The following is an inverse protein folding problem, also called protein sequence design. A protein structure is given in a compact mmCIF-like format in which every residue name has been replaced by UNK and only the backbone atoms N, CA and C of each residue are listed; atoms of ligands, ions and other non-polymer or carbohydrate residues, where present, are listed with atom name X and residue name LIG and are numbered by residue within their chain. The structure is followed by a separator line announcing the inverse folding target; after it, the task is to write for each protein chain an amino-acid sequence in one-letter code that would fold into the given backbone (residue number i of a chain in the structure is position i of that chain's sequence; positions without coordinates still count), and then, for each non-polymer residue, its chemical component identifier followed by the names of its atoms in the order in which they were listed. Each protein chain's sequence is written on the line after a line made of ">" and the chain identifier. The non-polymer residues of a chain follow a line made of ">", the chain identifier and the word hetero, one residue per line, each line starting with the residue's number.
data_IF_761960599435
#
_entry.id   IF_761960599435
#
_cell.length_a   1.000
_cell.length_b   1.000
_cell.length_c   1.000
_cell.angle_alpha   90.00
_cell.angle_beta   90.00
_cell.angle_gamma   90.00
#
_symmetry.space_group_name_H-M   'P 1'
#
loop_
_entity.id
_entity.type
_entity.pdbx_description
1 polymer ?
#
# COMPACT_ATOMS: atom_id res chain seq x y z
N UNK A 1 -1.87 22.43 -51.99
CA UNK A 1 -2.70 21.63 -50.55
C UNK A 1 -1.97 20.55 -50.84
N UNK A 2 -1.07 20.51 -49.19
CA UNK A 2 -0.13 19.69 -48.56
C UNK A 2 -0.90 19.24 -47.38
N UNK A 3 -2.39 18.33 -46.83
CA UNK A 3 -3.15 18.18 -45.90
C UNK A 3 -2.05 17.59 -44.84
N UNK A 4 -1.65 18.47 -43.74
CA UNK A 4 -1.69 17.89 -42.73
C UNK A 4 -2.07 17.01 -41.94
N UNK A 5 -0.99 15.98 -42.16
CA UNK A 5 -1.01 14.51 -40.82
C UNK A 5 -0.59 15.27 -39.83
N UNK A 6 -1.00 15.81 -38.76
CA UNK A 6 -0.81 16.18 -36.94
C UNK A 6 -1.69 15.00 -36.99
N UNK A 7 -1.11 14.11 -36.78
CA UNK A 7 -1.79 12.55 -35.94
C UNK A 7 -1.19 13.11 -34.70
N UNK A 8 -2.24 13.67 -33.70
CA UNK A 8 -2.45 14.18 -32.50
C UNK A 8 -2.31 12.54 -31.43
N UNK A 9 -0.96 12.49 -30.92
CA UNK A 9 -1.15 11.84 -30.10
C UNK A 9 -1.65 12.03 -29.08
N UNK A 10 -3.07 11.91 -29.05
CA UNK A 10 -3.56 12.08 -27.36
C UNK A 10 -3.25 11.14 -26.64
N UNK A 11 -2.35 11.76 -25.65
CA UNK A 11 -1.75 11.29 -24.26
C UNK A 11 -3.11 10.71 -23.48
N UNK A 12 -3.31 9.31 -23.86
CA UNK A 12 -4.19 8.87 -22.79
C UNK A 12 -3.60 8.92 -21.20
N UNK A 13 -4.73 9.91 -20.62
CA UNK A 13 -3.81 10.38 -19.12
C UNK A 13 -4.68 9.38 -17.61
N UNK A 14 -4.17 9.22 -16.63
CA UNK A 14 -4.53 7.89 -15.71
C UNK A 14 -5.78 8.87 -15.11
N UNK A 15 -7.18 8.65 -15.16
CA UNK A 15 -8.23 9.79 -14.44
C UNK A 15 -8.42 10.00 -12.79
N UNK A 16 -7.13 9.56 -12.15
CA UNK A 16 -7.14 9.47 -10.74
C UNK A 16 -5.74 10.29 -10.67
N UNK A 17 -4.63 9.76 -11.25
CA UNK A 17 -3.36 10.44 -10.96
C UNK A 17 -2.77 11.56 -11.69
N UNK A 18 -3.35 11.33 -13.40
CA UNK A 18 -3.00 12.60 -14.22
C UNK A 18 -2.10 11.80 -14.76
N UNK A 19 -0.82 10.89 -14.55
CA UNK A 19 -0.33 10.30 -15.25
C UNK A 19 -0.15 9.69 -16.43
N UNK A 20 0.92 10.02 -17.29
CA UNK A 20 0.83 9.25 -18.85
C UNK A 20 0.36 7.73 -18.82
N UNK A 21 -0.09 7.76 -19.90
CA UNK A 21 -0.68 6.26 -19.81
C UNK A 21 0.24 5.45 -21.43
N UNK A 22 0.93 4.24 -20.99
CA UNK A 22 1.47 3.85 -22.48
C UNK A 22 1.03 2.79 -22.95
N UNK A 23 -0.24 2.52 -22.21
CA UNK A 23 -1.48 1.41 -22.29
C UNK A 23 -2.57 1.79 -22.69
N UNK A 24 -3.30 1.51 -23.41
CA UNK A 24 -5.13 1.32 -23.07
C UNK A 24 -6.09 1.06 -21.91
N UNK A 25 -4.97 1.49 -20.91
CA UNK A 25 -6.14 1.19 -19.89
C UNK A 25 -6.23 2.59 -18.69
N UNK A 26 -7.17 2.45 -18.54
CA UNK A 26 -7.98 3.51 -17.85
C UNK A 26 -7.07 4.03 -16.40
N UNK A 27 -6.24 3.19 -15.56
CA UNK A 27 -5.86 3.45 -14.72
C UNK A 27 -3.92 3.17 -14.54
N UNK A 28 -3.36 4.14 -13.64
CA UNK A 28 -1.90 3.87 -13.98
C UNK A 28 -1.39 2.94 -12.71
N UNK A 29 -1.79 2.51 -11.78
CA UNK A 29 -1.51 1.53 -10.75
C UNK A 29 -2.58 0.77 -10.21
N UNK A 30 -2.39 -0.61 -9.28
CA UNK A 30 -3.21 -1.08 -8.55
C UNK A 30 -4.19 0.02 -7.86
N UNK A 31 -2.93 0.36 -7.16
CA UNK A 31 -4.10 1.93 -5.89
C UNK A 31 -4.85 2.82 -6.28
N UNK A 32 -4.59 3.06 -8.15
CA UNK A 32 -5.45 4.02 -8.39
C UNK A 32 -6.73 3.73 -8.83
N UNK A 33 -6.19 2.16 -9.60
CA UNK A 33 -7.54 1.19 -9.70
C UNK A 33 -8.36 0.94 -8.55
N UNK A 34 -7.96 0.90 -7.37
CA UNK A 34 -8.59 0.93 -6.07
C UNK A 34 -9.79 1.86 -5.51
N UNK A 35 -8.58 3.26 -5.93
CA UNK A 35 -9.00 4.54 -5.58
C UNK A 35 -10.39 4.76 -6.44
N UNK A 36 -9.94 4.27 -7.87
CA UNK A 36 -11.26 4.62 -8.74
C UNK A 36 -12.57 4.09 -8.46
N UNK A 37 -12.70 3.06 -7.82
CA UNK A 37 -13.59 2.39 -6.87
C UNK A 37 -14.24 2.85 -5.64
N UNK A 38 -14.04 4.10 -4.78
CA UNK A 38 -14.37 4.61 -3.78
C UNK A 38 -15.11 5.36 -4.64
N UNK A 39 -16.56 5.82 -3.76
CA UNK A 39 -17.45 6.68 -4.54
C UNK A 39 -17.15 8.36 -4.13
N UNK A 40 -17.22 9.15 -5.39
CA UNK A 40 -16.74 10.03 -5.00
C UNK A 40 -18.22 10.98 -5.18
N UNK A 41 -18.52 12.23 -4.57
CA UNK A 41 -19.57 13.51 -4.82
C UNK A 41 -20.37 13.07 -4.25
N UNK A 42 -21.99 13.98 -4.76
CA UNK A 42 -23.03 13.69 -4.26
C UNK A 42 -23.47 12.01 -3.82
N UNK A 43 -23.35 10.93 -4.18
CA UNK A 43 -23.61 9.53 -3.88
C UNK A 43 -22.23 9.07 -3.20
N UNK A 44 -21.48 10.38 -2.15
CA UNK A 44 -21.11 9.58 -0.98
C UNK A 44 -21.59 9.10 0.15
N UNK A 45 -22.21 7.95 -0.26
CA UNK A 45 -22.59 7.01 0.81
C UNK A 45 -21.91 6.82 2.26
N UNK A 46 -22.13 6.69 3.44
CA UNK A 46 -21.61 7.16 4.48
C UNK A 46 -20.42 5.77 4.84
N UNK A 47 -20.77 4.76 4.37
CA UNK A 47 -19.41 3.83 4.47
C UNK A 47 -19.63 2.91 3.27
N UNK A 48 -18.84 3.01 2.81
CA UNK A 48 -18.92 2.33 1.16
C UNK A 48 -17.66 1.06 1.73
N UNK A 49 -18.10 -0.16 1.05
CA UNK A 49 -16.97 -1.34 1.39
C UNK A 49 -15.34 -0.79 1.02
N UNK A 50 -15.27 -0.41 0.22
CA UNK A 50 -13.80 0.29 0.19
C UNK A 50 -13.42 0.73 0.88
N UNK A 51 -14.31 1.95 1.83
CA UNK A 51 -13.76 2.67 2.86
C UNK A 51 -13.57 1.67 4.19
N UNK A 52 -14.54 0.58 4.24
CA UNK A 52 -14.44 -0.39 5.38
C UNK A 52 -13.71 -1.24 4.97
N UNK A 53 -12.82 -1.35 4.54
CA UNK A 53 -11.27 -2.18 4.10
C UNK A 53 -9.98 -1.28 4.69
N UNK A 54 -10.08 0.06 3.84
CA UNK A 54 -9.21 1.25 4.09
C UNK A 54 -9.10 1.11 5.51
N UNK A 55 -9.83 1.58 6.18
CA UNK A 55 -10.45 1.26 7.92
C UNK A 55 -9.33 0.03 8.51
N UNK A 56 -10.00 -0.66 8.07
CA UNK A 56 -9.84 -2.31 8.89
C UNK A 56 -8.05 -2.42 8.57
N UNK A 57 -7.36 -2.32 7.25
CA UNK A 57 -6.10 -1.81 7.01
C UNK A 57 -5.05 -1.40 7.67
N UNK A 58 -5.68 0.12 7.93
CA UNK A 58 -4.96 1.17 8.63
C UNK A 58 -5.16 0.26 10.65
N UNK A 59 -6.09 -0.22 10.64
CA UNK A 59 -6.18 -0.67 11.92
C UNK A 59 -5.39 -1.95 11.93
N UNK A 60 -5.21 -3.01 11.32
CA UNK A 60 -4.41 -3.84 11.24
C UNK A 60 -3.04 -3.28 11.36
N UNK A 61 -2.72 -2.52 10.26
CA UNK A 61 -1.14 -1.69 10.21
C UNK A 61 -0.52 -1.24 12.10
N UNK A 62 -1.49 -0.54 12.07
CA UNK A 62 -1.50 0.29 13.21
C UNK A 62 -1.19 -0.77 14.62
N UNK A 63 -2.30 -1.65 14.26
CA UNK A 63 -1.67 -2.85 15.40
C UNK A 63 -0.85 -3.29 15.79
N UNK A 64 0.22 -3.40 14.09
CA UNK A 64 0.95 -4.62 14.46
C UNK A 64 1.99 -3.81 14.72
N UNK A 65 2.53 -2.20 14.41
CA UNK A 65 3.44 -1.35 14.97
C UNK A 65 3.54 -1.50 16.43
N UNK A 66 1.94 -1.15 16.92
CA UNK A 66 1.91 -1.26 18.33
C UNK A 66 2.55 -2.62 19.01
N UNK A 67 1.93 -3.64 18.45
CA UNK A 67 2.76 -4.58 19.24
C UNK A 67 4.49 -4.63 19.14
N UNK A 68 4.32 -4.69 17.79
CA UNK A 68 6.08 -4.58 17.99
C UNK A 68 6.41 -3.30 19.22
N UNK A 69 6.50 -2.42 18.65
CA UNK A 69 7.02 -1.24 19.34
C UNK A 69 6.59 -1.83 21.07
N UNK A 70 5.55 -2.78 21.75
CA UNK A 70 5.24 -2.88 23.13
C UNK A 70 6.22 -4.35 23.25
N UNK A 71 6.55 -5.17 21.81
CA UNK A 71 7.65 -6.39 22.19
C UNK A 71 8.99 -5.23 22.63
N UNK A 72 9.41 -4.63 22.04
CA UNK A 72 10.65 -3.71 22.19
C UNK A 72 10.85 -3.42 23.42
N UNK A 73 9.69 -2.73 23.95
CA UNK A 73 9.79 -2.08 25.14
C UNK A 73 9.91 -3.14 26.56
N UNK A 74 9.40 -4.02 26.30
CA UNK A 74 9.26 -5.33 27.32
C UNK A 74 10.34 -6.04 27.14
N UNK A 75 10.89 -6.26 26.05
CA UNK A 75 12.15 -7.36 25.91
C UNK A 75 13.51 -6.18 26.52
N UNK A 76 13.54 -4.91 26.10
CA UNK A 76 14.20 -3.73 26.51
C UNK A 76 14.28 -3.43 28.94
N UNK A 77 13.22 -4.46 28.86
CA UNK A 77 12.88 -4.41 30.71
C UNK A 77 12.77 -5.80 31.19
N UNK A 78 13.87 -6.56 30.61
CA UNK A 78 13.59 -7.84 30.98
C UNK A 78 12.70 -9.06 31.28
N UNK A 79 12.27 -8.53 30.76
CA UNK A 79 10.36 -9.21 31.21
C UNK A 79 10.13 -10.46 29.79
N UNK A 80 11.59 -11.61 29.68
CA UNK A 80 11.59 -11.77 28.37
C UNK A 80 10.71 -13.20 27.95
N UNK A 81 9.69 -13.35 28.91
CA UNK A 81 8.59 -13.85 28.12
C UNK A 81 7.45 -13.43 27.63
N UNK A 82 6.95 -12.18 27.39
CA UNK A 82 6.14 -10.85 27.42
C UNK A 82 6.39 -9.99 26.46
N UNK A 83 7.97 -10.15 25.90
CA UNK A 83 8.78 -9.44 24.81
C UNK A 83 8.24 -10.38 23.47
N UNK A 84 8.57 -11.54 23.57
CA UNK A 84 8.16 -12.51 22.66
C UNK A 84 6.82 -13.03 22.26
N UNK A 85 6.01 -12.59 23.03
CA UNK A 85 4.61 -12.71 22.93
C UNK A 85 3.73 -11.50 22.08
N UNK A 86 4.54 -10.29 22.23
CA UNK A 86 4.07 -9.48 21.06
C UNK A 86 4.69 -9.45 19.75
N UNK A 87 5.70 -9.48 20.03
CA UNK A 87 6.51 -10.05 18.31
C UNK A 87 5.67 -10.95 17.66
N UNK A 88 5.78 -12.14 18.32
CA UNK A 88 4.91 -13.75 17.19
C UNK A 88 3.82 -12.75 17.05
N UNK A 89 2.80 -11.83 17.79
CA UNK A 89 1.71 -11.49 17.45
C UNK A 89 1.76 -10.24 16.74
N UNK A 90 2.79 -9.23 16.81
CA UNK A 90 2.87 -8.75 15.71
C UNK A 90 3.54 -9.05 14.12
N UNK A 91 4.18 -10.30 14.32
CA UNK A 91 4.21 -11.33 12.93
C UNK A 91 3.43 -11.84 12.55
N UNK A 92 2.44 -12.61 13.36
CA UNK A 92 1.31 -13.10 12.69
C UNK A 92 0.47 -12.14 11.71
N UNK A 93 0.36 -10.95 12.82
CA UNK A 93 -0.53 -10.20 12.34
C UNK A 93 0.25 -9.24 10.90
N UNK A 94 1.48 -9.41 10.45
CA UNK A 94 2.01 -8.95 9.45
C UNK A 94 1.57 -10.16 8.48
N UNK A 95 2.01 -11.13 8.57
CA UNK A 95 2.13 -12.49 7.60
C UNK A 95 0.77 -12.25 7.07
N UNK A 96 -0.30 -12.31 8.16
CA UNK A 96 -1.91 -12.16 7.44
C UNK A 96 -1.80 -10.91 6.76
N UNK A 97 -1.53 -9.77 7.22
CA UNK A 97 -1.41 -8.35 6.14
C UNK A 97 -1.15 -8.85 4.76
N UNK A 98 0.40 -9.15 4.74
CA UNK A 98 0.65 -9.49 3.82
C UNK A 98 -0.09 -10.35 2.93
N UNK A 99 -0.15 -11.49 3.41
CA UNK A 99 -1.38 -12.04 2.10
C UNK A 99 -2.44 -11.27 1.15
N UNK A 100 -3.10 -10.86 1.99
CA UNK A 100 -4.16 -9.59 2.05
C UNK A 100 -3.46 -8.61 0.63
N UNK A 101 -2.39 -8.32 1.38
CA UNK A 101 -1.95 -7.12 0.33
C UNK A 101 -0.96 -7.81 -0.48
N UNK A 102 -0.98 -8.80 -1.12
CA UNK A 102 0.02 -9.76 -2.15
C UNK A 102 -1.58 -9.97 -2.94
N UNK A 103 -2.63 -10.61 -2.34
CA UNK A 103 -4.17 -10.78 -3.14
C UNK A 103 -4.16 -9.79 -4.02
N UNK A 104 -4.46 -8.42 -3.11
CA UNK A 104 -4.80 -7.50 -3.90
C UNK A 104 -3.88 -6.71 -4.92
N UNK A 105 -2.45 -6.65 -4.62
CA UNK A 105 -1.83 -6.47 -6.19
C UNK A 105 -1.95 -7.27 -6.91
N UNK A 106 -1.64 -8.95 -6.74
CA UNK A 106 -2.42 -9.98 -8.01
C UNK A 106 -3.55 -9.70 -8.68
N UNK A 107 -4.53 -9.26 -8.01
CA UNK A 107 -5.77 -9.18 -8.78
C UNK A 107 -5.94 -7.70 -9.38
N UNK A 108 -5.02 -6.88 -8.84
CA UNK A 108 -5.08 -5.54 -9.33
C UNK A 108 -3.84 -5.23 -10.27
N UNK A 109 -3.10 -6.01 -11.04
CA UNK A 109 -1.99 -6.18 -11.41
C UNK A 109 -0.97 -4.54 -11.80
N UNK A 110 -0.08 -4.91 -11.12
CA UNK A 110 0.67 -3.83 -11.35
C UNK A 110 1.08 -3.03 -12.72
N UNK A 111 0.61 -1.73 -13.28
CA UNK A 111 0.88 -1.35 -14.87
C UNK A 111 2.08 -0.91 -14.48
N UNK A 112 2.74 0.08 -13.48
CA UNK A 112 3.58 0.56 -13.55
C UNK A 112 5.03 -0.33 -13.18
N UNK A 113 6.25 0.25 -14.17
CA UNK A 113 7.73 -0.61 -13.42
C UNK A 113 7.86 -0.08 -11.77
N UNK A 114 7.31 1.32 -11.40
CA UNK A 114 7.62 1.68 -9.64
C UNK A 114 6.67 0.80 -8.95
N UNK A 115 5.67 -0.26 -9.25
CA UNK A 115 5.30 -1.07 -8.27
C UNK A 115 5.78 -2.04 -8.37
N UNK A 116 6.22 -2.84 -9.49
CA UNK A 116 7.14 -3.68 -9.51
C UNK A 116 8.27 -3.63 -8.43
N UNK A 117 9.12 -2.65 -8.61
CA UNK A 117 10.01 -2.48 -7.60
C UNK A 117 10.17 -2.86 -6.33
N UNK A 118 8.82 -1.76 -6.10
CA UNK A 118 8.36 -2.30 -4.68
C UNK A 118 7.75 -3.59 -4.23
N UNK A 119 7.27 -4.23 -5.10
CA UNK A 119 7.12 -5.39 -4.22
C UNK A 119 8.29 -6.80 -4.62
N UNK A 120 9.27 -6.38 -5.78
CA UNK A 120 10.82 -7.07 -5.33
C UNK A 120 11.51 -6.89 -4.17
N UNK A 121 11.40 -5.17 -4.29
CA UNK A 121 12.38 -4.84 -3.25
C UNK A 121 11.79 -5.34 -1.70
N UNK A 122 10.38 -5.42 -1.62
CA UNK A 122 9.69 -6.35 -0.47
C UNK A 122 10.18 -7.87 -0.66
N UNK A 123 10.34 -8.57 -0.96
CA UNK A 123 10.80 -9.87 -1.28
C UNK A 123 12.58 -10.06 -0.78
N UNK A 124 12.93 -9.24 -1.53
CA UNK A 124 14.63 -8.95 -1.23
C UNK A 124 14.65 -8.95 0.45
N UNK A 125 13.84 -7.63 0.86
CA UNK A 125 13.87 -7.34 2.71
C UNK A 125 13.63 -8.30 3.23
N UNK A 126 12.95 -9.63 2.81
CA UNK A 126 12.54 -10.71 3.58
C UNK A 126 13.22 -11.76 3.65
N UNK A 127 13.89 -12.09 2.05
CA UNK A 127 15.19 -13.04 2.16
C UNK A 127 16.56 -12.96 2.26
N UNK A 128 16.99 -11.97 2.37
CA UNK A 128 18.44 -11.52 2.27
C UNK A 128 18.78 -11.71 4.49
N UNK A 129 19.67 -12.48 4.14
CA UNK A 129 20.03 -13.17 5.60
C UNK A 129 20.72 -12.07 5.87
N UNK A 130 20.34 -11.54 7.07
CA UNK A 130 21.09 -10.66 8.37
C UNK A 130 21.93 -11.28 9.59
N UNK A 131 23.28 -10.67 9.38
CA UNK A 131 23.82 -11.77 10.56
C UNK A 131 23.33 -10.81 12.09
N UNK A 132 23.30 -12.24 12.93
CA UNK A 132 23.18 -11.89 14.15
C UNK A 132 21.92 -10.77 14.94
N UNK A 133 21.10 -10.22 14.47
CA UNK A 133 20.13 -9.79 15.29
C UNK A 133 18.73 -10.36 15.53
N UNK A 134 18.69 -11.08 17.00
CA UNK A 134 17.68 -12.33 17.27
C UNK A 134 16.56 -12.43 16.55
N UNK A 135 16.63 -13.66 15.96
CA UNK A 135 16.14 -13.84 15.00
C UNK A 135 14.59 -13.05 14.89
N UNK A 136 13.39 -13.69 15.80
CA UNK A 136 12.35 -12.99 15.90
C UNK A 136 11.92 -11.38 15.60
N UNK A 137 13.09 -10.46 16.44
CA UNK A 137 12.68 -9.13 16.21
C UNK A 137 13.47 -8.58 14.67
N UNK A 138 14.17 -9.05 13.99
CA UNK A 138 14.70 -8.88 12.87
C UNK A 138 13.29 -9.29 12.05
N UNK A 139 13.11 -10.58 11.74
CA UNK A 139 11.72 -10.59 11.07
C UNK A 139 11.04 -9.90 10.95
N UNK A 140 10.21 -9.75 12.37
CA UNK A 140 9.21 -8.92 12.70
C UNK A 140 9.15 -7.19 12.48
N UNK A 141 10.60 -7.10 12.21
CA UNK A 141 10.71 -5.45 11.93
C UNK A 141 11.06 -5.34 10.24
N UNK A 142 11.25 -6.22 9.86
CA UNK A 142 11.77 -6.05 7.85
C UNK A 142 9.82 -6.47 7.85
N UNK A 143 9.26 -7.24 8.18
CA UNK A 143 7.55 -7.66 7.90
C UNK A 143 7.24 -6.15 7.85
N UNK A 144 6.88 -5.36 9.19
CA UNK A 144 6.47 -4.38 9.23
C UNK A 144 6.95 -3.36 8.31
N UNK A 145 8.59 -3.20 7.79
CA UNK A 145 8.65 -2.39 6.31
C UNK A 145 8.30 -2.96 5.12
N UNK A 146 7.94 -4.17 5.03
CA UNK A 146 7.45 -4.97 3.49
C UNK A 146 6.21 -4.25 3.50
N UNK A 147 4.97 -4.36 4.93
CA UNK A 147 3.94 -4.03 4.99
C UNK A 147 3.48 -2.58 4.55
N UNK A 148 4.51 -1.77 5.28
CA UNK A 148 4.52 -0.52 5.19
C UNK A 148 4.73 0.41 3.35
N UNK A 149 5.52 -0.69 2.91
CA UNK A 149 6.16 -0.26 1.03
C UNK A 149 4.91 -0.63 0.64
N UNK A 150 4.01 -1.99 0.81
CA UNK A 150 2.72 -2.40 -0.38
C UNK A 150 1.81 -1.33 -0.17
N UNK A 151 1.65 -0.88 1.40
CA UNK A 151 0.49 -0.35 1.45
C UNK A 151 0.15 1.23 1.02
N UNK A 152 1.78 1.39 1.12
CA UNK A 152 2.06 2.97 0.03
C UNK A 152 2.05 2.73 -0.91
N UNK A 153 2.23 1.84 -1.74
CA UNK A 153 1.72 1.60 -3.29
C UNK A 153 0.37 1.39 -3.49
N UNK A 154 0.02 0.78 -2.36
CA UNK A 154 -1.84 0.40 -2.76
C UNK A 154 -2.71 1.71 -2.54
N UNK A 155 -2.36 2.52 -1.20
CA UNK A 155 -3.34 3.59 -0.93
C UNK A 155 -2.92 5.13 -1.85
N UNK A 156 -1.69 4.93 -2.55
CA UNK A 156 -1.36 6.33 -3.44
C UNK A 156 -2.47 6.67 -4.28
N UNK A 157 -3.38 6.06 -5.03
CA UNK A 157 -4.29 6.37 -5.43
C UNK A 157 -5.58 7.04 -4.74
N UNK A 158 -5.34 7.00 -3.24
CA UNK A 158 -6.90 7.48 -1.87
C UNK A 158 -5.63 8.96 -2.14
N UNK A 159 -4.43 8.82 -1.74
CA UNK A 159 -4.10 10.25 -2.06
C UNK A 159 -4.32 10.97 -3.00
N UNK A 160 -3.93 10.77 -4.12
CA UNK A 160 -4.53 11.59 -5.41
C UNK A 160 -5.98 12.05 -5.17
N UNK A 161 -6.27 11.17 -5.11
CA UNK A 161 -7.97 11.67 -4.65
C UNK A 161 -8.59 12.75 -3.68
N UNK A 162 -7.46 12.42 -2.81
CA UNK A 162 -7.87 13.35 -1.43
C UNK A 162 -7.84 14.81 -2.22
N UNK A 163 -6.28 15.09 -2.91
CA UNK A 163 -5.51 15.81 -2.99
C UNK A 163 -6.41 16.72 -4.23
N UNK A 164 -6.89 15.99 -5.23
CA UNK A 164 -7.75 16.15 -6.05
C UNK A 164 -9.19 16.75 -5.28
N UNK A 165 -9.54 16.12 -4.42
CA UNK A 165 -11.28 16.54 -3.60
C UNK A 165 -10.74 18.16 -3.11
N UNK A 166 -9.74 18.25 -2.35
CA UNK A 166 -9.29 19.37 -1.95
C UNK A 166 -8.89 20.81 -3.07
N UNK A 167 -8.20 20.67 -3.96
CA UNK A 167 -8.58 21.83 -5.23
C UNK A 167 -10.01 21.96 -5.66
N UNK A 168 -10.95 21.05 -5.75
CA UNK A 168 -12.09 21.14 -5.94
C UNK A 168 -13.08 22.03 -4.58
N UNK A 169 -12.78 22.32 -3.80
CA UNK A 169 -13.36 23.20 -2.59
C UNK A 169 -13.10 24.32 -2.66
N UNK A 170 -11.74 24.96 -2.38
CA UNK A 170 -11.03 25.86 -3.21
C UNK A 170 -11.82 26.98 -4.45
N UNK A 171 -11.99 26.31 -5.61
CA UNK A 171 -12.95 26.90 -6.66
C UNK A 171 -14.51 27.24 -6.21
#
# INVERSE_FOLDING_TARGET
>A
MKDESVKSKEKKVCLICGAILRLEHRHCSAGCMLAAKIPAGKDALPVSWQLSVLLVSCFVLFNQALLLVAGLIKSNRETIGAGDRFMTASLALGIAWLFFALTALVTHFPKRLWDFVVGITGIFILVVPLPELEMAFSYTLRMAIVNLLICTSLYRGVYYLWVASKKNKEK
#
